data_IF_214644009432
#
_entry.id   IF_214644009432
#
_cell.length_a   1.000
_cell.length_b   1.000
_cell.length_c   1.000
_cell.angle_alpha   90.00
_cell.angle_beta   90.00
_cell.angle_gamma   90.00
#
_symmetry.space_group_name_H-M   'P 1'
#
loop_
_entity.id
_entity.type
_entity.pdbx_description
1 polymer ?
#
# COMPACT_ATOMS: atom_id res chain seq x y z
N UNK A 1 1.80 13.08 -6.02
CA UNK A 1 1.68 12.24 -4.82
C UNK A 1 0.09 11.78 -5.15
N UNK A 2 0.45 10.44 -5.29
CA UNK A 2 -1.15 8.95 -5.49
C UNK A 2 -1.45 8.97 -4.30
N UNK A 3 -0.79 8.73 -3.23
CA UNK A 3 -1.44 8.55 -1.74
C UNK A 3 -0.91 9.32 -0.64
N UNK A 4 -1.51 9.61 0.36
CA UNK A 4 -1.15 10.50 1.44
C UNK A 4 -1.51 9.30 2.78
N UNK A 5 -1.07 9.33 3.97
CA UNK A 5 -1.05 8.51 4.97
C UNK A 5 -1.18 9.22 6.19
N UNK A 6 -1.89 8.72 7.60
CA UNK A 6 -2.21 9.63 8.49
C UNK A 6 -0.94 9.65 9.47
N UNK A 7 0.01 8.39 9.19
CA UNK A 7 0.80 7.88 9.78
C UNK A 7 2.43 8.03 9.15
N UNK A 8 3.58 8.15 9.71
CA UNK A 8 4.69 7.82 8.74
C UNK A 8 5.11 6.03 9.05
N UNK A 9 4.76 5.68 9.61
CA UNK A 9 4.97 4.31 9.80
C UNK A 9 3.92 3.47 8.44
N UNK A 10 3.15 4.22 8.26
CA UNK A 10 2.10 3.90 7.02
C UNK A 10 3.02 3.86 5.82
N UNK A 11 3.17 5.49 5.65
CA UNK A 11 4.20 5.86 4.42
C UNK A 11 5.99 5.03 4.30
N UNK A 12 6.04 4.46 5.72
CA UNK A 12 6.92 4.00 5.48
C UNK A 12 6.99 2.72 4.59
N UNK A 13 5.94 1.72 5.10
CA UNK A 13 5.48 0.22 4.68
C UNK A 13 5.25 0.92 3.31
N UNK A 14 4.85 1.41 2.78
CA UNK A 14 4.08 1.90 1.24
C UNK A 14 5.57 2.07 0.36
N UNK A 15 6.57 2.66 0.96
CA UNK A 15 7.52 3.19 0.21
C UNK A 15 8.48 1.62 0.24
N UNK A 16 8.72 0.77 1.19
CA UNK A 16 9.28 -0.37 1.32
C UNK A 16 8.60 -1.32 0.38
N UNK A 17 7.36 -1.19 0.49
CA UNK A 17 6.27 -2.16 -0.37
C UNK A 17 6.34 -1.75 -2.03
N UNK A 18 6.63 -0.66 -2.33
CA UNK A 18 6.67 -0.26 -3.81
C UNK A 18 8.15 -0.62 -4.07
N UNK A 19 9.51 -0.31 -3.40
CA UNK A 19 10.66 -1.47 -3.90
C UNK A 19 11.21 -2.11 -3.62
N UNK A 20 10.27 -3.23 -2.86
CA UNK A 20 10.40 -4.37 -2.94
C UNK A 20 9.61 -4.87 -3.91
N UNK A 21 8.33 -4.50 -4.19
CA UNK A 21 7.45 -5.21 -5.40
C UNK A 21 8.53 -4.85 -7.10
N UNK A 22 9.34 -3.92 -7.04
CA UNK A 22 9.66 -3.68 -7.98
C UNK A 22 10.66 -4.40 -8.30
N UNK A 23 11.52 -4.93 -7.12
CA UNK A 23 12.18 -6.17 -7.07
C UNK A 23 11.94 -7.44 -7.39
N UNK A 24 10.64 -7.55 -6.68
CA UNK A 24 10.07 -9.03 -7.48
C UNK A 24 10.08 -9.13 -9.25
N UNK A 25 9.37 -7.96 -9.71
CA UNK A 25 8.98 -8.43 -11.21
C UNK A 25 10.25 -8.31 -11.96
N UNK A 26 11.42 -7.50 -11.29
CA UNK A 26 12.79 -7.85 -12.33
C UNK A 26 13.22 -8.40 -12.93
N UNK A 27 13.70 -8.31 -14.17
CA UNK A 27 14.07 -9.44 -15.12
C UNK A 27 15.00 -10.94 -14.36
N UNK A 28 15.56 -10.61 -13.29
CA UNK A 28 16.53 -11.43 -12.92
C UNK A 28 15.76 -12.40 -11.87
N UNK A 29 13.98 -12.20 -10.82
CA UNK A 29 13.71 -12.84 -10.02
C UNK A 29 12.11 -12.87 -11.03
N UNK A 30 12.00 -12.57 -11.65
CA UNK A 30 10.49 -12.49 -12.39
C UNK A 30 9.19 -13.71 -11.69
N UNK A 31 9.36 -12.95 -10.25
CA UNK A 31 7.99 -13.06 -9.23
C UNK A 31 6.86 -12.34 -10.04
N UNK A 32 5.50 -12.58 -9.04
CA UNK A 32 4.53 -11.82 -9.43
C UNK A 32 4.42 -11.04 -8.27
N UNK A 33 3.90 -9.56 -8.66
CA UNK A 33 4.05 -9.09 -7.71
C UNK A 33 2.65 -8.67 -6.52
N UNK A 34 3.36 -8.07 -5.52
CA UNK A 34 2.19 -8.22 -4.70
C UNK A 34 1.59 -6.84 -4.74
N UNK A 35 1.29 -6.08 -5.56
CA UNK A 35 0.29 -5.68 -6.03
C UNK A 35 -0.96 -6.34 -6.86
N UNK A 36 -0.43 -7.23 -7.87
CA UNK A 36 -1.39 -8.54 -8.50
C UNK A 36 -2.01 -9.81 -7.65
N UNK A 37 -1.00 -9.86 -6.97
CA UNK A 37 -1.47 -10.82 -5.90
C UNK A 37 -2.91 -10.30 -4.81
N UNK A 38 -2.27 -8.65 -4.44
CA UNK A 38 -4.05 -8.20 -3.97
C UNK A 38 -4.70 -7.93 -4.11
N UNK A 39 -4.58 -7.60 -5.41
CA UNK A 39 -5.83 -7.49 -6.35
C UNK A 39 -6.81 -8.64 -6.61
N UNK A 40 -5.93 -9.73 -6.99
CA UNK A 40 -7.25 -10.91 -7.50
C UNK A 40 -7.54 -11.42 -6.09
N UNK A 41 -6.82 -11.13 -5.03
CA UNK A 41 -7.18 -11.67 -3.16
C UNK A 41 -8.46 -9.93 -2.95
N UNK A 42 -8.04 -8.89 -3.21
CA UNK A 42 -8.74 -7.87 -2.42
C UNK A 42 -8.15 -7.74 -1.13
N UNK A 43 -8.50 -6.57 -0.41
CA UNK A 43 -8.26 -6.25 0.56
C UNK A 43 -8.79 -7.36 1.71
N UNK A 44 -7.84 -6.87 2.90
CA UNK A 44 -8.19 -7.62 4.09
C UNK A 44 -9.55 -6.99 4.68
N UNK A 45 -9.96 -8.43 5.28
CA UNK A 45 -11.34 -7.62 5.99
C UNK A 45 -11.27 -6.45 7.00
N UNK A 46 -10.03 -6.45 8.14
CA UNK A 46 -9.64 -5.34 8.45
C UNK A 46 -10.09 -4.05 8.00
N UNK A 47 -9.56 -3.58 6.71
CA UNK A 47 -9.51 -2.54 6.20
C UNK A 47 -11.12 -1.72 5.75
N UNK A 48 -11.42 -1.18 6.47
CA UNK A 48 -12.57 0.06 5.79
C UNK A 48 -12.47 0.91 4.40
N UNK A 49 -13.26 0.78 3.59
CA UNK A 49 -12.87 1.68 2.41
C UNK A 49 -14.53 2.26 2.52
N UNK A 50 -13.69 4.21 2.87
CA UNK A 50 -14.94 4.96 2.59
C UNK A 50 -14.76 5.74 1.64
N UNK A 51 -15.82 6.87 1.08
CA UNK A 51 -15.66 7.69 0.25
C UNK A 51 -14.78 8.72 0.79
N UNK A 52 -13.71 9.81 0.32
CA UNK A 52 -12.98 10.68 1.15
C UNK A 52 -13.88 11.66 1.18
N UNK A 53 -13.45 12.57 2.39
CA UNK A 53 -14.36 13.58 3.27
C UNK A 53 -13.96 14.94 2.07
N UNK A 54 -14.50 15.92 2.30
CA UNK A 54 -14.30 17.12 1.81
C UNK A 54 -12.15 17.34 2.46
N UNK A 55 -12.59 17.33 3.42
CA UNK A 55 -10.76 17.71 4.60
C UNK A 55 -10.36 16.44 3.55
N UNK A 56 -10.12 15.58 3.61
CA UNK A 56 -8.92 14.38 2.70
C UNK A 56 -8.92 15.40 1.36
N UNK A 57 -10.21 14.99 0.49
CA UNK A 57 -9.79 16.24 -0.81
C UNK A 57 -9.08 17.36 -0.79
N UNK A 58 -9.67 18.21 0.12
CA UNK A 58 -8.33 18.82 0.29
C UNK A 58 -6.80 18.92 0.31
N UNK A 59 -6.54 18.08 1.24
CA UNK A 59 -5.27 17.84 1.50
C UNK A 59 -4.54 17.26 0.17
N UNK A 60 -5.58 16.64 -0.80
CA UNK A 60 -4.66 16.16 -2.12
C UNK A 60 -4.73 17.18 -3.20
N UNK A 61 -5.90 17.93 -3.04
CA UNK A 61 -5.89 18.67 -3.98
C UNK A 61 -4.94 19.74 -4.06
N UNK A 62 -4.40 20.15 -2.85
CA UNK A 62 -3.20 20.80 -2.51
C UNK A 62 -1.75 20.60 -3.16
N UNK A 63 -1.90 19.09 -3.72
CA UNK A 63 -0.98 18.19 -4.93
C UNK A 63 -1.27 18.33 -5.93
N UNK A 64 -2.49 18.18 -6.34
CA UNK A 64 -3.09 17.79 -7.31
C UNK A 64 -4.42 18.54 -7.85
N UNK A 65 -4.42 19.69 -9.14
CA UNK A 65 -5.01 20.49 -9.35
C UNK A 65 -6.26 20.11 -10.17
N UNK A 66 -6.77 19.19 -9.81
CA UNK A 66 -7.82 18.29 -10.21
C UNK A 66 -8.92 17.77 -9.09
N UNK A 67 -10.08 18.66 -8.62
CA UNK A 67 -10.56 18.40 -7.66
C UNK A 67 -12.23 17.31 -8.28
N UNK A 68 -12.15 17.73 -9.45
CA UNK A 68 -13.80 16.94 -9.41
C UNK A 68 -13.05 15.60 -10.20
N UNK A 69 -12.19 14.89 -10.16
CA UNK A 69 -11.43 13.97 -10.43
C UNK A 69 -11.04 13.36 -9.10
N UNK A 70 -10.77 14.35 -8.13
CA UNK A 70 -10.71 13.88 -6.77
C UNK A 70 -11.89 13.44 -5.88
N UNK A 71 -13.54 14.09 -6.16
CA UNK A 71 -14.57 13.81 -5.61
C UNK A 71 -14.83 12.32 -6.20
N UNK A 72 -14.48 12.02 -7.53
CA UNK A 72 -14.82 10.48 -7.87
C UNK A 72 -13.92 9.43 -7.59
N UNK A 73 -12.62 9.57 -7.89
CA UNK A 73 -11.86 8.63 -7.90
C UNK A 73 -11.22 8.31 -6.07
N UNK A 74 -11.43 9.39 -5.11
CA UNK A 74 -9.95 9.34 -4.28
C UNK A 74 -11.20 8.84 -2.50
N UNK A 75 -10.47 7.64 -2.22
CA UNK A 75 -10.81 6.93 -1.18
C UNK A 75 -10.43 7.04 -0.13
N UNK A 76 -10.99 6.66 1.06
CA UNK A 76 -10.29 6.70 2.41
C UNK A 76 -10.33 5.05 2.68
N UNK A 77 -8.90 4.79 3.36
CA UNK A 77 -8.65 3.05 3.29
C UNK A 77 -8.40 3.53 5.18
N UNK A 78 -9.08 2.93 6.23
CA UNK A 78 -8.67 3.15 6.96
C UNK A 78 -8.71 1.78 8.32
N UNK A 79 -7.59 1.04 9.09
CA UNK A 79 -8.03 -0.15 10.26
C UNK A 79 -10.12 -0.01 10.45
N UNK A 80 -10.27 -1.33 10.13
CA UNK A 80 -11.64 -0.93 11.80
C UNK A 80 -10.91 -0.65 13.18
N UNK A 81 -10.27 -1.21 13.65
CA UNK A 81 -9.98 -1.54 14.87
C UNK A 81 -9.45 -0.35 15.34
N UNK A 82 -8.35 0.55 14.16
CA UNK A 82 -7.71 2.04 14.43
C UNK A 82 -7.99 2.70 13.32
N UNK A 83 -9.11 3.14 13.51
CA UNK A 83 -9.88 4.02 12.73
C UNK A 83 -8.64 5.63 12.16
N UNK A 84 -7.86 5.93 13.27
CA UNK A 84 -6.82 6.84 13.04
C UNK A 84 -5.62 6.51 12.10
N UNK A 85 -5.47 5.38 12.11
CA UNK A 85 -4.40 5.01 11.03
C UNK A 85 -4.91 4.75 9.46
N UNK A 86 -5.25 5.38 8.64
CA UNK A 86 -5.60 5.53 7.14
C UNK A 86 -4.63 5.69 6.20
N UNK A 87 -5.19 5.48 4.98
CA UNK A 87 -4.20 5.82 3.71
C UNK A 87 -5.92 6.52 2.80
N UNK A 88 -5.59 7.73 2.33
CA UNK A 88 -6.17 8.45 1.04
C UNK A 88 -5.77 7.95 -0.32
N UNK A 89 -5.89 7.48 -0.89
CA UNK A 89 -5.60 7.12 -2.49
C UNK A 89 -6.49 7.01 -3.09
N UNK A 90 -6.12 7.40 -4.57
CA UNK A 90 -6.87 6.65 -6.00
C UNK A 90 -7.55 5.42 -5.62
N UNK A 91 -8.26 5.04 -6.68
CA UNK A 91 -9.29 3.89 -6.50
C UNK A 91 -7.55 2.82 -7.21
N UNK A 92 -7.41 3.29 -8.19
CA UNK A 92 -6.62 2.25 -8.80
C UNK A 92 -5.19 1.81 -7.72
N UNK A 93 -5.34 2.27 -6.72
CA UNK A 93 -4.07 2.27 -5.96
C UNK A 93 -4.62 1.60 -4.45
N UNK A 94 -6.00 1.20 -4.65
CA UNK A 94 -6.55 0.15 -3.69
C UNK A 94 -5.86 -0.98 -3.05
N UNK A 95 -5.44 -2.25 -4.19
CA UNK A 95 -4.52 -3.09 -3.57
C UNK A 95 -3.42 -3.08 -2.86
N UNK A 96 -2.87 -1.77 -2.79
CA UNK A 96 -1.65 -1.41 -2.61
C UNK A 96 -2.25 -0.70 -0.52
N UNK A 97 -3.24 -0.48 -0.74
CA UNK A 97 -3.35 -0.05 0.61
C UNK A 97 -3.97 -1.29 1.36
N UNK A 98 -3.57 -2.69 1.23
CA UNK A 98 -3.46 -3.69 2.30
C UNK A 98 -2.03 -3.75 3.25
N UNK A 99 -1.53 -2.80 2.81
CA UNK A 99 -0.35 -2.20 3.46
C UNK A 99 -0.61 -1.72 5.24
N UNK A 100 -1.77 -1.22 5.30
CA UNK A 100 -2.29 -0.51 6.45
C UNK A 100 -3.04 -1.98 7.83
N UNK A 101 -3.30 -3.21 7.04
CA UNK A 101 -3.00 -4.18 7.55
C UNK A 101 -2.17 -5.27 8.05
N UNK A 102 -0.89 -4.96 7.70
CA UNK A 102 0.56 -5.45 7.83
C UNK A 102 1.01 -4.90 9.01
N UNK A 103 1.70 -5.36 9.69
CA UNK A 103 3.38 -4.57 10.27
C UNK A 103 4.29 -5.11 9.36
N UNK A 104 5.45 -4.29 9.82
CA UNK A 104 6.91 -4.31 8.67
C UNK A 104 7.17 -5.80 8.57
N UNK A 105 7.17 -6.79 9.60
CA UNK A 105 7.59 -8.40 9.53
C UNK A 105 6.73 -9.04 8.53
N UNK A 106 5.38 -8.95 8.72
CA UNK A 106 4.62 -9.44 7.72
C UNK A 106 4.40 -9.09 6.53
N UNK A 107 4.91 -7.24 6.31
CA UNK A 107 4.94 -6.87 4.93
C UNK A 107 6.43 -7.17 4.05
N UNK A 108 7.77 -7.44 4.97
CA UNK A 108 8.70 -8.33 4.93
C UNK A 108 8.71 -9.37 4.46
N UNK A 109 7.90 -10.28 4.78
CA UNK A 109 7.47 -12.32 4.69
C UNK A 109 7.24 -12.06 3.58
N UNK A 110 6.12 -10.86 3.22
CA UNK A 110 5.58 -11.03 1.82
C UNK A 110 6.13 -11.36 0.80
N UNK A 111 6.83 -9.80 0.35
CA UNK A 111 8.01 -9.40 -0.28
C UNK A 111 9.16 -10.15 -0.48
N UNK A 112 9.07 -10.99 0.73
CA UNK A 112 11.00 -12.26 0.45
C UNK A 112 9.52 -13.79 0.34
N UNK A 113 8.83 -14.21 0.03
CA UNK A 113 7.93 -15.35 -0.17
C UNK A 113 8.11 -15.57 -2.11
N UNK A 114 8.91 -16.31 -2.04
CA UNK A 114 9.38 -16.96 -3.54
C UNK A 114 10.66 -15.85 -3.89
N UNK A 115 11.20 -15.14 -3.05
CA UNK A 115 12.54 -15.13 -3.50
C UNK A 115 13.46 -15.82 -3.69
N UNK A 116 14.70 -15.75 -4.46
CA UNK A 116 15.72 -16.94 -4.47
C UNK A 116 16.66 -17.02 -3.01
N UNK A 117 17.72 -18.00 -2.59
CA UNK A 117 17.60 -17.87 -1.30
C UNK A 117 19.01 -17.08 -1.13
N UNK A 118 20.03 -17.21 -2.75
CA UNK A 118 21.03 -16.10 -2.43
C UNK A 118 20.22 -14.22 -2.25
N UNK A 119 19.21 -14.14 -1.91
CA UNK A 119 18.78 -13.14 -1.42
C UNK A 119 18.31 -13.17 0.10
N UNK A 120 17.46 -13.95 0.18
CA UNK A 120 16.85 -14.03 1.40
C UNK A 120 18.07 -14.66 2.84
N UNK A 121 18.83 -15.46 2.22
CA UNK A 121 20.37 -15.81 3.05
C UNK A 121 20.93 -14.16 4.23
N UNK A 122 20.58 -12.94 3.16
CA UNK A 122 21.07 -12.04 3.49
C UNK A 122 20.28 -11.19 4.81
N UNK A 123 19.11 -11.52 4.47
CA UNK A 123 18.10 -10.94 5.53
C UNK A 123 18.28 -11.36 7.34
N UNK A 124 18.29 -12.63 7.00
CA UNK A 124 18.27 -13.91 8.44
C UNK A 124 19.65 -14.22 8.48
N UNK A 125 20.88 -13.40 8.80
CA UNK A 125 21.87 -13.90 8.93
C UNK A 125 22.10 -15.24 10.69
N UNK A 126 22.59 -15.87 10.21
CA UNK A 126 23.04 -17.35 10.74
C UNK A 126 24.01 -17.15 12.02
#
# INVERSE_FOLDING_TARGET
>A
MEVVFSSFLDAGKYVIMQLGDSIRTCSNVRLKSLFLNWEARGLSPGIKVQAASEKDIGLFIDVRDDKEYAEKHLKRYSLVDSPGSYGIALDYEQPRMEILALSFDELTAALLDGMPETITSKVHPR
#
